data_IF_842745881560
#
_entry.id   IF_842745881560
#
_cell.length_a   1.000
_cell.length_b   1.000
_cell.length_c   1.000
_cell.angle_alpha   90.00
_cell.angle_beta   90.00
_cell.angle_gamma   90.00
#
_symmetry.space_group_name_H-M   'P 1'
#
loop_
_entity.id
_entity.type
_entity.pdbx_description
1 polymer ?
#
# COMPACT_ATOMS: atom_id res chain seq x y z
N UNK A 1 20.36 -0.01 28.07
CA UNK A 1 19.92 -0.65 26.48
C UNK A 1 18.68 -0.36 26.11
N UNK A 2 17.75 0.68 26.19
CA UNK A 2 16.16 0.84 26.02
C UNK A 2 16.09 1.53 24.67
N UNK A 3 17.05 2.36 24.41
CA UNK A 3 16.66 3.50 23.07
C UNK A 3 16.64 2.47 21.83
N UNK A 4 16.97 1.59 21.83
CA UNK A 4 17.14 0.59 20.80
C UNK A 4 15.69 0.14 19.82
N UNK A 5 14.80 -0.33 20.81
CA UNK A 5 13.43 -0.50 20.55
C UNK A 5 12.76 0.69 19.85
N UNK A 6 12.14 1.93 20.61
CA UNK A 6 12.08 2.76 20.22
C UNK A 6 12.90 3.47 18.79
N UNK A 7 13.81 3.28 18.40
CA UNK A 7 14.61 3.79 17.49
C UNK A 7 13.92 3.21 16.28
N UNK A 8 13.99 1.79 16.53
CA UNK A 8 13.55 0.51 15.37
C UNK A 8 11.88 0.81 15.03
N UNK A 9 10.98 0.68 16.02
CA UNK A 9 9.70 1.54 15.92
C UNK A 9 9.67 2.74 14.86
N UNK A 10 10.31 3.66 15.18
CA UNK A 10 10.83 5.10 14.49
C UNK A 10 10.87 4.71 13.02
N UNK A 11 11.58 4.04 13.03
CA UNK A 11 11.94 3.84 11.71
C UNK A 11 11.37 3.23 10.72
N UNK A 12 10.42 2.05 11.25
CA UNK A 12 9.00 2.00 10.51
C UNK A 12 7.72 2.76 10.35
N UNK A 13 7.99 3.58 11.15
CA UNK A 13 6.69 4.60 11.14
C UNK A 13 7.62 5.91 9.77
N UNK A 14 8.43 6.35 10.19
CA UNK A 14 8.98 7.10 8.96
C UNK A 14 8.93 6.11 7.96
N UNK A 15 8.88 5.08 7.73
CA UNK A 15 8.90 4.15 6.02
C UNK A 15 7.51 3.90 6.14
N UNK A 16 6.52 3.80 7.14
CA UNK A 16 4.96 3.85 6.94
C UNK A 16 4.57 5.58 5.95
N UNK A 17 4.84 6.65 6.70
CA UNK A 17 4.76 7.57 6.30
C UNK A 17 5.42 8.20 5.07
N UNK A 18 6.11 7.14 4.41
CA UNK A 18 6.59 7.02 2.94
C UNK A 18 5.91 6.64 2.44
N UNK A 19 5.41 5.25 2.78
CA UNK A 19 4.39 4.74 1.89
C UNK A 19 3.09 5.24 1.62
N UNK A 20 2.68 5.80 2.60
CA UNK A 20 1.50 6.68 2.82
C UNK A 20 1.21 8.03 1.50
N UNK A 21 2.78 8.34 1.45
CA UNK A 21 3.00 9.54 0.50
C UNK A 21 2.98 9.24 -1.02
N UNK A 22 3.90 8.01 -0.91
CA UNK A 22 3.67 7.65 -2.81
C UNK A 22 2.38 7.47 -2.75
N UNK A 23 1.46 6.69 -1.89
CA UNK A 23 0.09 6.19 -2.03
C UNK A 23 -1.17 7.31 -2.86
N UNK A 24 -0.46 8.44 -2.16
CA UNK A 24 -1.38 9.95 -2.42
C UNK A 24 -0.96 10.39 -3.53
N UNK A 25 0.67 10.41 -4.17
CA UNK A 25 1.57 11.16 -5.33
C UNK A 25 0.90 9.44 -6.55
N UNK A 26 0.32 8.43 -6.32
CA UNK A 26 0.05 7.38 -7.12
C UNK A 26 1.21 6.70 -7.72
N UNK A 27 2.11 6.97 -7.01
CA UNK A 27 3.99 6.08 -7.05
C UNK A 27 3.97 4.59 -7.33
N UNK A 28 2.64 3.89 -7.91
CA UNK A 28 2.43 2.43 -7.54
C UNK A 28 3.47 1.58 -7.37
N UNK A 29 4.20 1.49 -8.81
CA UNK A 29 5.43 0.65 -8.71
C UNK A 29 6.46 0.87 -7.57
N UNK A 30 6.45 1.89 -7.21
CA UNK A 30 8.17 2.47 -6.43
C UNK A 30 7.01 1.63 -4.95
N UNK A 31 5.88 1.69 -4.62
CA UNK A 31 5.53 1.63 -3.84
C UNK A 31 5.25 0.23 -3.41
N UNK A 32 5.00 -0.96 -4.00
CA UNK A 32 5.08 -1.69 -4.52
C UNK A 32 6.72 -2.49 -3.82
N UNK A 33 7.57 -2.32 -4.56
CA UNK A 33 8.63 -2.20 -4.03
C UNK A 33 9.10 -2.31 -2.57
N UNK A 34 8.64 -0.69 -2.08
CA UNK A 34 8.98 -0.57 -0.63
C UNK A 34 8.19 -1.18 0.68
N UNK A 35 6.86 -1.66 -0.26
CA UNK A 35 6.01 -2.37 0.74
C UNK A 35 6.51 -3.76 1.46
N UNK A 36 7.13 -4.29 0.38
CA UNK A 36 8.01 -5.71 0.94
C UNK A 36 8.95 -5.42 1.84
N UNK A 37 9.59 -4.59 2.28
CA UNK A 37 10.99 -3.90 2.81
C UNK A 37 9.95 -3.79 4.03
N UNK A 38 8.62 -2.96 3.98
CA UNK A 38 8.17 -2.42 5.17
C UNK A 38 7.40 -3.66 6.00
N UNK A 39 7.12 -4.72 5.23
CA UNK A 39 6.63 -5.74 5.96
C UNK A 39 7.43 -6.80 6.64
N UNK A 40 8.48 -6.75 5.75
CA UNK A 40 9.88 -7.55 6.30
C UNK A 40 10.14 -6.93 7.53
N UNK A 41 10.65 -5.68 7.68
CA UNK A 41 11.04 -4.46 9.00
C UNK A 41 9.90 -5.00 9.80
N UNK A 42 8.59 -4.74 9.73
CA UNK A 42 7.87 -4.39 10.76
C UNK A 42 7.56 -6.51 11.44
N UNK A 43 7.80 -7.21 10.49
CA UNK A 43 7.83 -8.88 11.34
C UNK A 43 8.95 -8.80 12.40
N UNK A 44 10.14 -8.38 11.87
CA UNK A 44 11.35 -8.33 12.29
C UNK A 44 11.67 -7.97 14.00
N UNK A 45 10.88 -6.51 14.09
CA UNK A 45 10.40 -5.90 15.16
C UNK A 45 9.34 -6.59 15.91
N UNK A 46 8.55 -7.07 15.60
CA UNK A 46 7.22 -7.56 16.36
C UNK A 46 8.47 -8.82 16.72
N UNK A 47 9.24 -9.58 16.12
CA UNK A 47 9.38 -11.33 16.41
C UNK A 47 10.61 -10.83 17.12
N UNK A 48 11.63 -9.92 17.57
CA UNK A 48 12.84 -9.23 18.14
C UNK A 48 12.49 -8.40 19.37
N UNK A 49 10.76 -8.45 19.82
CA UNK A 49 10.62 -7.35 20.88
C UNK A 49 10.77 -8.22 22.14
N UNK A 50 11.51 -6.77 22.63
CA UNK A 50 12.48 -7.47 24.46
C UNK A 50 10.85 -7.64 24.94
N UNK A 51 10.97 -8.77 26.03
CA UNK A 51 9.93 -8.82 27.06
C UNK A 51 9.67 -7.77 28.11
N UNK A 52 10.70 -6.86 28.61
CA UNK A 52 10.81 -5.93 29.00
C UNK A 52 10.61 -4.56 28.47
N UNK A 53 9.74 -3.67 28.59
CA UNK A 53 9.68 -2.54 28.04
C UNK A 53 9.69 -1.46 28.91
N UNK A 54 10.80 -0.30 29.17
CA UNK A 54 10.59 0.22 30.09
C UNK A 54 9.03 0.90 30.26
N UNK A 55 8.59 1.61 31.42
CA UNK A 55 7.28 2.14 31.68
C UNK A 55 7.08 3.40 30.50
N UNK A 56 8.72 4.41 30.56
CA UNK A 56 8.56 5.87 29.47
C UNK A 56 8.24 5.39 27.82
N UNK A 57 9.28 3.94 28.00
CA UNK A 57 9.15 3.76 26.69
C UNK A 57 7.74 3.76 25.62
N UNK A 58 6.97 2.49 26.37
CA UNK A 58 5.98 2.25 26.33
C UNK A 58 4.87 2.93 26.02
N UNK A 59 4.96 4.65 26.49
CA UNK A 59 3.39 5.49 26.04
C UNK A 59 4.29 6.35 24.74
N UNK A 60 5.47 5.92 24.32
CA UNK A 60 6.14 6.84 23.04
C UNK A 60 5.90 5.28 22.20
N UNK A 61 6.13 4.11 22.04
CA UNK A 61 5.42 3.13 21.56
C UNK A 61 3.89 3.07 21.09
N UNK A 62 3.49 3.05 22.32
CA UNK A 62 2.02 3.33 21.90
C UNK A 62 1.07 4.30 21.06
N UNK A 63 1.94 5.38 21.36
CA UNK A 63 1.40 6.97 20.24
C UNK A 63 1.76 6.69 18.83
N UNK A 64 3.24 6.13 18.49
CA UNK A 64 4.00 5.37 17.60
C UNK A 64 2.70 4.02 16.55
N UNK A 65 2.76 2.96 17.74
CA UNK A 65 1.60 2.44 17.21
C UNK A 65 0.59 2.48 16.45
N UNK A 66 -0.44 3.67 17.46
CA UNK A 66 -1.75 4.16 17.12
C UNK A 66 -1.43 4.94 16.08
N UNK A 67 -0.04 5.43 15.65
CA UNK A 67 -0.48 6.12 14.37
C UNK A 67 -0.21 5.68 13.18
N UNK A 68 0.85 4.34 13.49
CA UNK A 68 1.22 3.26 12.34
C UNK A 68 -0.18 2.92 11.89
N UNK A 69 -1.38 2.25 12.77
CA UNK A 69 -2.43 1.88 12.62
C UNK A 69 -3.33 2.95 11.84
N UNK A 70 -3.46 3.87 12.23
CA UNK A 70 -4.02 5.60 11.45
C UNK A 70 -3.59 4.98 10.12
N UNK A 71 -2.38 5.31 9.96
CA UNK A 71 -1.98 5.18 8.46
C UNK A 71 -2.02 4.36 7.45
N UNK A 72 -2.21 3.28 7.92
CA UNK A 72 -2.33 1.84 7.53
C UNK A 72 -3.63 1.24 6.90
N UNK A 73 -4.89 1.96 7.71
CA UNK A 73 -5.99 2.50 7.14
C UNK A 73 -6.38 2.89 6.06
N UNK A 74 -5.69 4.82 6.05
CA UNK A 74 -5.03 5.07 4.93
C UNK A 74 -5.12 4.87 3.76
N UNK A 75 -3.95 3.59 4.18
CA UNK A 75 -3.32 3.04 2.89
C UNK A 75 -4.15 2.11 2.37
N UNK A 76 -4.14 1.51 3.47
CA UNK A 76 -5.83 0.59 2.71
C UNK A 76 -6.68 1.08 2.10
N UNK A 77 -7.65 2.11 2.40
CA UNK A 77 -8.36 2.34 1.49
C UNK A 77 -8.03 2.69 0.60
N UNK A 78 -6.64 3.67 0.13
CA UNK A 78 -6.38 4.55 -1.04
C UNK A 78 -5.77 3.13 -2.23
N UNK A 79 -5.41 2.13 -2.06
CA UNK A 79 -5.57 0.77 -2.55
C UNK A 79 -6.81 0.20 -3.24
N UNK A 80 -8.18 0.09 -2.09
CA UNK A 80 -8.57 -0.29 -2.68
C UNK A 80 -9.74 0.39 -3.37
N UNK A 81 -9.18 1.24 -3.63
CA UNK A 81 -9.88 2.88 -4.71
C UNK A 81 -9.84 2.43 -5.73
N UNK A 82 -8.13 2.11 -5.64
CA UNK A 82 -7.48 2.21 -6.71
C UNK A 82 -7.81 0.77 -7.84
N UNK A 83 -7.77 -0.34 -6.48
CA UNK A 83 -8.00 -1.36 -7.19
C UNK A 83 -9.59 -1.36 -7.87
N UNK A 84 -10.91 -0.52 -7.46
CA UNK A 84 -12.09 -0.50 -7.96
C UNK A 84 -11.86 0.58 -9.19
N UNK A 85 -10.93 1.83 -9.57
CA UNK A 85 -10.53 2.27 -10.84
C UNK A 85 -10.02 1.00 -11.93
N UNK A 86 -8.95 0.34 -11.86
CA UNK A 86 -8.34 -0.65 -12.47
C UNK A 86 -9.46 -1.48 -12.81
N UNK A 87 -10.19 -2.16 -12.17
CA UNK A 87 -11.51 -3.15 -12.50
C UNK A 87 -12.80 -2.40 -13.05
N UNK A 88 -12.67 -1.09 -13.23
CA UNK A 88 -13.89 -0.36 -13.78
C UNK A 88 -12.95 0.06 -15.56
N UNK A 89 -11.81 0.37 -15.69
CA UNK A 89 -10.80 0.53 -17.14
C UNK A 89 -10.68 -0.60 -17.52
N UNK A 90 -10.39 -1.51 -16.93
CA UNK A 90 -10.41 -3.18 -17.40
C UNK A 90 -11.52 -3.30 -17.98
N UNK A 91 -12.87 -3.50 -17.24
CA UNK A 91 -13.97 -3.23 -18.02
C UNK A 91 -14.28 -2.51 -19.49
N UNK A 92 -13.86 -1.63 -19.06
CA UNK A 92 -14.28 -0.62 -20.23
C UNK A 92 -12.84 -1.00 -21.38
N UNK A 93 -12.11 -1.42 -21.31
CA UNK A 93 -11.31 -1.61 -22.68
C UNK A 93 -11.72 -3.15 -23.06
N UNK A 94 -11.83 -3.85 -22.13
CA UNK A 94 -13.20 -5.38 -22.78
C UNK A 94 -14.18 -4.85 -23.36
N UNK A 95 -15.02 -3.96 -23.38
CA UNK A 95 -16.10 -3.18 -23.92
C UNK A 95 -15.31 -2.61 -25.41
N UNK A 96 -14.26 -2.07 -25.46
CA UNK A 96 -14.14 -1.03 -26.01
C UNK A 96 -13.43 -2.12 -27.40
N UNK A 97 -12.71 -3.35 -26.40
CA UNK A 97 -12.49 -4.55 -27.32
C UNK A 97 -13.56 -4.80 -28.37
N UNK A 98 -14.80 -5.18 -27.45
CA UNK A 98 -16.01 -5.87 -28.40
C UNK A 98 -16.30 -4.92 -29.24
N UNK A 99 -16.54 -3.68 -29.16
CA UNK A 99 -16.89 -2.66 -30.00
C UNK A 99 -16.19 -2.71 -31.39
N UNK A 100 -14.59 -2.71 -31.03
CA UNK A 100 -13.77 -2.54 -32.16
C UNK A 100 -13.82 -4.00 -33.28
N UNK A 101 -13.68 -4.91 -32.53
CA UNK A 101 -14.51 -6.17 -33.44
C UNK A 101 -15.57 -6.00 -34.00
N UNK A 102 -16.72 -5.89 -33.79
CA UNK A 102 -17.82 -5.40 -34.37
C UNK A 102 -17.97 -4.70 -35.22
N UNK A 103 -17.28 -3.07 -35.18
CA UNK A 103 -16.96 -2.79 -36.32
C UNK A 103 -16.40 -2.83 -37.10
N UNK A 104 -14.75 -3.74 -37.05
CA UNK A 104 -13.83 -4.31 -38.13
C UNK A 104 -14.89 -5.40 -38.98
N UNK A 105 -15.98 -6.41 -37.84
CA UNK A 105 -16.82 -7.41 -38.42
C UNK A 105 -17.67 -7.39 -39.30
N UNK A 106 -18.33 -5.78 -39.13
CA UNK A 106 -19.17 -5.14 -40.11
C UNK A 106 -18.58 -4.27 -41.20
N UNK A 107 -17.06 -3.70 -41.05
CA UNK A 107 -16.51 -3.35 -42.23
C UNK A 107 -16.38 -4.42 -43.55
N UNK A 108 -15.79 -5.10 -42.94
CA UNK A 108 -15.30 -6.84 -43.78
C UNK A 108 -16.28 -7.18 -43.91
N UNK A 109 -18.27 -7.39 -43.84
CA UNK A 109 -18.87 -8.07 -44.47
C UNK A 109 -19.73 -6.85 -45.55
N UNK A 110 -19.17 -6.17 -45.29
CA UNK A 110 -19.70 -4.75 -46.87
C UNK A 110 -19.02 -5.03 -47.88
N UNK A 111 -17.85 -5.73 -48.10
CA UNK A 111 -17.00 -6.04 -49.00
C UNK A 111 -16.97 -6.98 -49.54
N UNK A 112 -17.68 -7.81 -49.83
CA UNK A 112 -17.93 -9.22 -50.17
C UNK A 112 -19.11 -9.81 -50.31
#
# INVERSE_FOLDING_TARGET
MGNTVCEEYEEIYQLNLHLLEMVKQGKWEEFIQLAEVYITKLNDVISNQPEDILPDEKTSLSFILKSLIESEDEIEKTLKSRLDVLKKEMSSLHRGKKYSEAYSSQFTSAFH
#
